data_IF_084526677371
#
_entry.id   IF_084526677371
#
_cell.length_a   1.000
_cell.length_b   1.000
_cell.length_c   1.000
_cell.angle_alpha   90.00
_cell.angle_beta   90.00
_cell.angle_gamma   90.00
#
_symmetry.space_group_name_H-M   'P 1'
#
loop_
_entity.id
_entity.type
_entity.pdbx_description
1 polymer ?
#
# COMPACT_ATOMS: atom_id res chain seq x y z
N UNK A 1 -13.77 -60.88 -31.72
CA UNK A 1 -14.11 -61.05 -30.58
C UNK A 1 -12.54 -60.52 -29.97
N UNK A 2 -11.67 -59.87 -30.69
CA UNK A 2 -10.39 -58.66 -29.90
C UNK A 2 -10.49 -57.38 -30.26
N UNK A 3 -11.54 -57.06 -30.94
CA UNK A 3 -11.71 -55.20 -31.19
C UNK A 3 -12.67 -54.13 -30.66
N UNK A 4 -13.25 -55.19 -30.01
CA UNK A 4 -14.25 -54.69 -28.79
C UNK A 4 -13.65 -54.10 -27.35
N UNK A 5 -12.86 -54.72 -26.77
CA UNK A 5 -12.22 -54.10 -25.99
C UNK A 5 -11.42 -52.90 -25.94
N UNK A 6 -11.32 -52.41 -26.98
CA UNK A 6 -10.13 -50.77 -27.43
C UNK A 6 -10.81 -49.99 -27.40
N UNK A 7 -12.33 -49.77 -27.79
CA UNK A 7 -12.91 -49.21 -27.96
C UNK A 7 -13.75 -48.66 -26.27
N UNK A 8 -14.09 -49.42 -25.68
CA UNK A 8 -14.31 -49.22 -24.23
C UNK A 8 -13.10 -48.76 -23.25
N UNK A 9 -12.13 -49.06 -23.61
CA UNK A 9 -11.17 -47.74 -22.84
C UNK A 9 -10.74 -46.16 -23.57
N UNK A 10 -11.32 -46.34 -24.10
CA UNK A 10 -10.92 -44.43 -24.63
C UNK A 10 -12.41 -43.87 -24.28
N UNK A 11 -13.47 -44.39 -24.35
CA UNK A 11 -14.28 -43.08 -23.48
C UNK A 11 -14.27 -43.21 -22.22
N UNK A 12 -13.51 -43.84 -21.20
CA UNK A 12 -13.08 -44.00 -19.59
C UNK A 12 -12.26 -42.58 -19.34
N UNK A 13 -11.57 -41.78 -20.48
CA UNK A 13 -10.59 -41.16 -20.12
C UNK A 13 -11.07 -39.40 -20.80
N UNK A 14 -12.07 -39.59 -20.97
CA UNK A 14 -13.17 -37.63 -21.31
C UNK A 14 -14.03 -37.49 -19.83
N UNK A 15 -13.12 -36.39 -18.94
CA UNK A 15 -13.80 -35.90 -18.18
C UNK A 15 -13.92 -35.59 -16.69
N UNK A 16 -12.76 -35.97 -16.23
CA UNK A 16 -12.56 -35.18 -14.69
C UNK A 16 -11.88 -33.78 -14.76
N UNK A 17 -12.84 -32.91 -15.46
CA UNK A 17 -12.25 -31.53 -15.55
C UNK A 17 -13.25 -31.72 -13.86
N UNK A 18 -12.02 -30.94 -13.39
CA UNK A 18 -13.18 -30.10 -12.24
C UNK A 18 -14.31 -29.38 -12.41
N UNK A 19 -15.25 -28.96 -12.20
CA UNK A 19 -16.57 -28.26 -12.42
C UNK A 19 -16.36 -26.84 -11.47
N UNK A 20 -16.28 -25.82 -12.29
CA UNK A 20 -16.46 -24.51 -12.32
C UNK A 20 -17.38 -24.45 -11.10
N UNK A 21 -17.10 -23.43 -9.71
CA UNK A 21 -17.94 -23.48 -8.74
C UNK A 21 -18.29 -22.21 -9.11
N UNK A 22 -19.51 -21.83 -8.30
CA UNK A 22 -20.81 -20.91 -8.51
C UNK A 22 -19.95 -19.41 -8.08
N UNK A 23 -20.04 -18.10 -8.29
CA UNK A 23 -19.73 -17.24 -7.40
C UNK A 23 -19.52 -17.09 -6.18
N UNK A 24 -20.70 -17.13 -5.83
CA UNK A 24 -21.65 -17.21 -4.43
C UNK A 24 -20.89 -18.28 -3.60
N UNK A 25 -20.52 -19.36 -4.04
CA UNK A 25 -19.80 -20.54 -3.44
C UNK A 25 -18.30 -20.17 -2.40
N UNK A 26 -17.53 -19.35 -3.81
CA UNK A 26 -16.63 -19.11 -3.71
C UNK A 26 -16.36 -18.08 -2.59
N UNK A 27 -17.22 -17.06 -2.64
CA UNK A 27 -17.43 -16.12 -1.77
C UNK A 27 -17.47 -16.56 -0.73
N UNK A 28 -18.45 -17.31 -0.07
CA UNK A 28 -19.15 -17.86 0.78
C UNK A 28 -18.26 -18.80 1.86
N UNK A 29 -17.26 -19.50 1.31
CA UNK A 29 -15.92 -20.20 1.89
C UNK A 29 -14.93 -19.45 1.96
N UNK A 30 -14.56 -18.27 1.35
CA UNK A 30 -13.36 -17.35 1.62
C UNK A 30 -13.69 -16.40 2.73
N UNK A 31 -14.73 -15.59 2.40
CA UNK A 31 -14.65 -14.17 2.43
C UNK A 31 -14.29 -13.81 4.12
N UNK A 32 -14.66 -15.41 5.23
CA UNK A 32 -14.30 -15.10 6.43
C UNK A 32 -12.35 -14.86 6.70
N UNK A 33 -11.73 -15.42 5.42
CA UNK A 33 -10.53 -14.93 5.44
C UNK A 33 -9.90 -13.72 4.78
N UNK A 34 -10.30 -13.05 4.78
CA UNK A 34 -10.65 -11.56 3.72
C UNK A 34 -10.71 -9.96 5.12
N UNK A 35 -9.75 -9.83 5.49
CA UNK A 35 -9.72 -8.45 6.14
C UNK A 35 -9.87 -7.24 5.52
N UNK A 36 -10.61 -6.15 6.34
CA UNK A 36 -10.58 -4.56 6.09
C UNK A 36 -8.96 -4.10 6.88
N UNK A 37 -8.21 -3.31 5.90
CA UNK A 37 -6.81 -2.81 7.18
C UNK A 37 -7.15 -1.30 7.17
N UNK A 38 -6.87 -0.31 7.98
CA UNK A 38 -6.95 0.55 8.46
C UNK A 38 -5.92 0.96 9.08
N UNK A 39 -5.30 2.24 8.10
CA UNK A 39 -3.94 2.92 8.55
C UNK A 39 -3.93 4.17 8.99
N UNK A 40 -3.45 4.01 10.21
CA UNK A 40 -4.15 5.97 10.82
C UNK A 40 -2.57 6.27 10.45
N UNK A 41 -2.05 7.02 9.98
CA UNK A 41 -0.80 7.67 9.45
C UNK A 41 -0.32 8.97 9.75
N UNK A 42 0.62 9.73 9.93
CA UNK A 42 1.20 10.84 9.65
C UNK A 42 2.75 11.05 8.65
N UNK A 43 2.71 11.67 8.45
CA UNK A 43 4.37 12.01 7.52
C UNK A 43 4.58 13.40 7.60
N UNK A 44 5.80 13.45 8.21
CA UNK A 44 6.45 14.45 8.32
C UNK A 44 8.05 14.77 7.43
N UNK A 45 8.27 15.87 6.87
CA UNK A 45 9.99 16.06 6.52
C UNK A 45 10.34 16.76 7.19
N UNK A 46 11.17 16.15 7.97
CA UNK A 46 12.41 16.65 8.45
C UNK A 46 13.13 17.46 7.46
N UNK A 47 14.20 18.17 8.34
CA UNK A 47 14.61 19.44 7.58
C UNK A 47 16.47 19.47 7.98
N UNK A 48 17.21 19.50 7.46
CA UNK A 48 18.67 19.08 7.95
C UNK A 48 18.99 19.68 9.18
N UNK A 49 19.59 18.96 10.04
CA UNK A 49 20.01 19.86 10.95
C UNK A 49 19.27 19.81 12.24
N UNK A 50 18.21 19.83 12.23
CA UNK A 50 16.80 20.11 13.07
C UNK A 50 16.50 21.33 13.25
N UNK A 51 16.59 22.13 11.52
CA UNK A 51 16.02 23.19 11.65
C UNK A 51 14.55 23.72 11.49
N UNK A 52 13.72 22.45 11.45
CA UNK A 52 11.88 22.19 11.62
C UNK A 52 11.93 20.86 11.07
N UNK A 53 10.71 21.05 10.70
CA UNK A 53 9.62 19.57 10.64
C UNK A 53 8.16 20.71 9.89
N UNK A 54 7.78 19.65 9.40
CA UNK A 54 6.64 20.31 8.13
C UNK A 54 5.65 18.60 8.00
N UNK A 55 4.51 18.72 8.27
CA UNK A 55 3.26 17.89 8.11
C UNK A 55 3.44 17.84 6.68
N UNK A 56 3.19 16.59 5.84
CA UNK A 56 2.87 16.29 4.63
C UNK A 56 1.29 15.16 4.50
N UNK A 57 0.77 15.52 3.83
CA UNK A 57 0.09 14.72 3.26
C UNK A 57 0.03 13.96 1.89
N UNK A 58 -0.62 12.79 1.52
CA UNK A 58 -1.19 12.01 0.10
C UNK A 58 -0.41 12.91 -1.04
N UNK A 59 -1.04 14.08 -1.31
CA UNK A 59 -1.08 14.80 -2.10
C UNK A 59 0.51 15.87 -2.05
N UNK A 60 0.80 15.97 -1.36
CA UNK A 60 2.24 16.55 -1.36
C UNK A 60 1.89 17.87 -0.71
N UNK A 61 0.62 18.40 -0.29
CA UNK A 61 0.35 20.05 0.65
C UNK A 61 1.60 19.77 1.79
N UNK A 62 2.03 20.83 1.93
CA UNK A 62 2.94 21.37 3.08
C UNK A 62 2.23 22.04 4.15
N UNK A 63 2.15 21.74 5.71
CA UNK A 63 1.90 22.64 6.67
C UNK A 63 2.56 22.44 7.46
N UNK A 64 2.68 23.61 8.86
CA UNK A 64 2.73 23.36 9.88
C UNK A 64 2.62 22.29 10.41
N UNK A 65 3.34 21.45 11.35
CA UNK A 65 3.14 20.71 12.27
C UNK A 65 1.77 20.63 13.21
N UNK A 66 0.93 19.93 12.72
CA UNK A 66 -0.38 20.14 13.68
C UNK A 66 -0.56 18.16 14.45
N UNK A 67 -0.20 18.13 15.31
CA UNK A 67 -0.06 16.72 16.05
C UNK A 67 -1.48 16.08 16.42
N UNK A 68 -2.44 16.87 15.60
CA UNK A 68 -3.87 16.26 16.02
C UNK A 68 -4.06 15.65 14.57
N UNK A 69 -3.68 16.01 13.47
CA UNK A 69 -3.93 15.55 12.21
C UNK A 69 -3.62 13.89 11.70
N UNK A 70 -4.43 13.15 11.65
CA UNK A 70 -3.99 11.48 11.34
C UNK A 70 -4.70 11.30 10.00
N UNK A 71 -4.14 11.18 9.34
CA UNK A 71 -4.57 10.42 7.69
C UNK A 71 -4.94 9.03 7.96
N UNK A 72 -6.03 8.52 7.18
CA UNK A 72 -6.21 7.01 7.66
C UNK A 72 -6.37 6.74 5.89
N UNK A 73 -5.79 5.83 5.76
CA UNK A 73 -5.83 5.05 4.54
C UNK A 73 -6.40 3.37 4.93
N UNK A 74 -7.19 3.01 3.52
CA UNK A 74 -7.67 1.80 3.86
C UNK A 74 -7.19 0.75 2.57
N UNK A 75 -7.52 -0.61 2.81
CA UNK A 75 -7.13 -1.50 2.20
C UNK A 75 -7.35 -2.95 2.38
N UNK A 76 -6.91 -3.95 1.28
CA UNK A 76 -7.56 -5.61 2.03
C UNK A 76 -6.14 -6.08 2.35
N UNK A 77 -6.37 -7.41 2.91
CA UNK A 77 -5.92 -8.43 3.24
C UNK A 77 -6.62 -9.29 3.54
N UNK A 78 -5.48 -10.65 3.56
CA UNK A 78 -6.08 -11.79 3.82
C UNK A 78 -5.28 -12.93 4.57
N UNK A 79 -6.17 -13.77 5.44
CA UNK A 79 -4.76 -14.61 6.03
C UNK A 79 -4.81 -15.89 5.52
N UNK A 80 -3.16 -16.27 5.77
CA UNK A 80 -2.32 -17.24 4.93
C UNK A 80 -1.86 -17.95 5.72
N UNK A 81 -1.92 -18.09 6.95
CA UNK A 81 -1.62 -19.01 7.87
C UNK A 81 -2.30 -19.18 9.25
N UNK A 82 -2.22 -19.80 10.19
CA UNK A 82 -3.30 -19.70 11.44
C UNK A 82 -2.15 -19.40 12.37
N UNK A 83 -1.54 -18.41 12.27
CA UNK A 83 -0.68 -17.69 13.22
C UNK A 83 -0.80 -16.04 12.93
N UNK A 84 -1.63 -15.96 12.49
CA UNK A 84 -2.34 -14.77 11.94
C UNK A 84 -1.55 -13.35 11.31
N UNK A 85 -1.07 -14.40 10.30
CA UNK A 85 -0.60 -13.62 8.96
C UNK A 85 -1.11 -13.23 8.00
N UNK A 86 -1.45 -12.10 7.60
CA UNK A 86 -2.13 -11.53 6.53
C UNK A 86 -1.14 -10.99 5.47
N UNK A 87 -1.12 -11.33 4.51
CA UNK A 87 -0.66 -10.84 3.04
C UNK A 87 -1.62 -10.12 2.70
N UNK A 88 -0.98 -8.28 2.00
CA UNK A 88 -1.49 -7.00 1.55
C UNK A 88 -0.38 -6.68 0.80
N UNK A 89 -0.78 -5.78 0.39
CA UNK A 89 0.01 -4.58 -0.40
C UNK A 89 1.48 -3.55 0.25
N UNK A 90 2.36 -3.33 -0.33
CA UNK A 90 3.24 -2.62 0.68
C UNK A 90 2.47 -1.40 0.76
N UNK A 91 2.41 -0.61 -0.42
CA UNK A 91 1.98 1.04 -0.22
C UNK A 91 0.49 1.14 0.60
N UNK A 92 -0.15 0.36 0.60
CA UNK A 92 -1.65 -0.03 2.27
C UNK A 92 -0.98 -0.11 3.34
N UNK A 93 0.21 -0.71 3.80
CA UNK A 93 0.55 -0.60 5.44
C UNK A 93 2.21 -0.07 5.05
N UNK A 94 2.53 0.78 4.36
CA UNK A 94 3.73 2.04 4.14
C UNK A 94 3.48 3.13 2.99
N UNK A 95 2.62 3.54 3.66
CA UNK A 95 2.29 5.15 2.69
C UNK A 95 3.60 5.68 2.39
N UNK A 96 3.88 5.53 1.41
CA UNK A 96 5.20 6.75 0.48
C UNK A 96 4.32 7.91 -0.52
N UNK A 97 5.01 8.59 -0.33
CA UNK A 97 4.52 9.96 -1.01
C UNK A 97 5.03 9.53 -2.81
N UNK A 98 4.31 9.40 -3.70
CA UNK A 98 4.23 9.12 -4.78
C UNK A 98 5.28 10.41 -5.96
N UNK A 99 5.92 10.62 -6.77
CA UNK A 99 7.06 11.28 -7.47
C UNK A 99 6.66 12.28 -7.69
N UNK A 100 5.15 12.79 -7.84
CA UNK A 100 4.00 13.82 -8.30
C UNK A 100 3.84 14.69 -7.09
N UNK A 101 3.40 14.02 -5.91
CA UNK A 101 3.54 14.77 -4.67
C UNK A 101 5.11 14.87 -3.88
N UNK A 102 5.88 14.51 -4.53
CA UNK A 102 7.28 14.63 -4.01
C UNK A 102 7.81 16.01 -4.80
N UNK A 103 7.36 16.17 -6.03
CA UNK A 103 7.51 17.32 -6.35
C UNK A 103 6.52 18.62 -6.48
N UNK A 104 5.68 18.64 -5.94
CA UNK A 104 4.93 19.02 -5.19
C UNK A 104 5.21 20.21 -3.89
N UNK A 105 6.07 18.91 -3.25
CA UNK A 105 6.30 19.64 -1.94
C UNK A 105 7.80 20.48 -2.22
N UNK A 106 8.54 19.58 -2.92
CA UNK A 106 9.83 20.36 -3.58
C UNK A 106 9.59 21.61 -4.08
N UNK A 107 8.50 22.04 -4.83
CA UNK A 107 7.96 22.94 -5.87
C UNK A 107 7.70 24.42 -4.45
N UNK A 108 6.88 23.83 -3.38
CA UNK A 108 6.39 24.58 -2.25
C UNK A 108 7.41 25.11 -1.71
N UNK A 109 8.20 24.70 -1.34
CA UNK A 109 9.41 24.61 -0.05
C UNK A 109 10.64 25.70 -1.16
N UNK A 110 10.90 24.84 -2.15
CA UNK A 110 11.71 25.92 -2.48
C UNK A 110 11.05 27.29 -3.01
N UNK A 111 9.96 27.79 -3.75
CA UNK A 111 9.23 28.97 -3.55
C UNK A 111 9.79 29.46 -2.38
N UNK A 112 9.26 28.91 -0.88
CA UNK A 112 9.50 29.64 0.20
C UNK A 112 10.90 29.57 0.26
N UNK A 113 11.79 29.15 0.06
CA UNK A 113 13.10 29.05 0.79
C UNK A 113 14.01 30.20 -0.56
N UNK A 114 13.38 30.01 -1.60
CA UNK A 114 14.08 31.40 -2.58
C UNK A 114 13.72 32.70 -1.78
N UNK A 115 12.54 33.17 -1.55
CA UNK A 115 12.20 34.34 -0.86
C UNK A 115 13.29 34.31 0.51
N UNK A 116 13.26 33.62 1.02
CA UNK A 116 14.09 33.71 2.40
C UNK A 116 15.49 33.67 1.67
N UNK A 117 15.72 32.79 1.28
CA UNK A 117 17.68 33.44 0.50
C UNK A 117 17.62 35.20 0.44
N UNK A 118 17.02 34.91 -0.97
CA UNK A 118 16.67 36.50 -1.56
C UNK A 118 16.48 37.50 -0.33
N UNK A 119 15.61 37.64 0.76
CA UNK A 119 15.77 38.03 2.35
C UNK A 119 16.96 37.92 2.75
N UNK A 120 17.88 37.27 3.23
CA UNK A 120 19.13 36.97 3.32
C UNK A 120 19.91 37.66 2.86
N UNK A 121 20.26 37.59 1.48
CA UNK A 121 21.31 37.90 0.65
C UNK A 121 21.17 39.67 0.94
N UNK A 122 19.53 40.37 0.40
CA UNK A 122 19.81 41.68 1.00
C UNK A 122 19.95 42.06 2.53
N UNK A 123 19.55 41.47 3.48
CA UNK A 123 20.33 42.02 4.55
C UNK A 123 21.73 41.47 4.82
N UNK A 124 22.52 40.71 4.35
CA UNK A 124 24.01 40.13 4.17
C UNK A 124 24.68 41.46 3.70
N UNK A 125 23.94 41.99 2.24
CA UNK A 125 24.64 42.93 1.48
C UNK A 125 24.55 44.45 2.32
N UNK A 126 23.51 44.83 2.64
CA UNK A 126 22.80 46.18 3.49
C UNK A 126 23.79 45.95 4.56
N UNK A 127 24.45 45.11 5.15
CA UNK A 127 25.30 44.76 6.43
C UNK A 127 26.93 45.18 5.74
N UNK A 128 27.23 44.65 5.06
CA UNK A 128 28.67 44.78 4.11
C UNK A 128 28.69 45.97 3.54
N UNK A 129 27.57 46.90 3.34
CA UNK A 129 27.82 48.30 2.96
C UNK A 129 27.81 49.20 4.14
N UNK A 130 27.12 48.63 5.15
CA UNK A 130 27.24 50.09 6.17
C UNK A 130 28.67 49.81 7.32
N UNK A 131 28.73 48.74 6.96
CA UNK A 131 30.54 48.18 6.99
C UNK A 131 31.64 48.26 6.60
N UNK A 132 31.51 48.93 4.87
CA UNK A 132 32.51 49.37 4.30
C UNK A 132 32.51 50.82 4.38
N UNK A 133 31.09 51.59 4.21
CA UNK A 133 30.77 52.82 4.57
C UNK A 133 31.32 54.12 5.86
N UNK A 134 31.57 52.66 7.02
CA UNK A 134 31.91 53.08 8.17
C UNK A 134 32.75 54.49 8.74
N UNK A 135 32.45 55.65 9.14
CA UNK A 135 33.29 56.61 9.05
C UNK A 135 34.17 56.81 10.12
N UNK A 136 34.59 55.66 10.63
CA UNK A 136 35.64 55.97 11.58
C UNK A 136 36.81 55.03 11.84
N UNK A 137 37.86 55.19 12.29
CA UNK A 137 38.92 54.25 12.75
C UNK A 137 38.56 52.76 13.74
N UNK A 138 38.50 53.40 14.79
CA UNK A 138 37.51 52.73 16.26
C UNK A 138 36.45 51.68 15.55
N UNK A 139 35.61 51.78 14.65
CA UNK A 139 34.60 51.29 14.04
C UNK A 139 34.80 50.69 12.77
N UNK A 140 36.13 50.54 12.30
CA UNK A 140 37.05 49.53 11.45
C UNK A 140 37.72 48.17 12.10
N UNK A 141 38.32 49.12 12.99
CA UNK A 141 38.76 47.57 14.18
C UNK A 141 37.79 46.67 14.54
N UNK A 142 36.67 47.60 14.99
CA UNK A 142 35.43 46.52 15.60
C UNK A 142 35.10 45.51 14.89
N UNK A 143 34.99 45.81 13.13
CA UNK A 143 34.74 45.22 12.21
C UNK A 143 36.18 44.29 11.70
N UNK A 144 37.10 44.63 11.79
CA UNK A 144 37.87 43.77 11.69
C UNK A 144 37.74 42.29 12.39
N UNK A 145 37.31 42.68 13.70
CA UNK A 145 37.39 41.26 14.77
C UNK A 145 35.77 40.41 14.21
N UNK A 146 35.28 41.15 13.51
CA UNK A 146 33.49 40.59 13.02
C UNK A 146 34.19 39.65 11.53
N UNK A 147 34.83 38.55 11.24
CA UNK A 147 35.03 37.79 10.29
C UNK A 147 33.85 37.53 9.78
N UNK A 148 33.38 37.55 8.78
CA UNK A 148 32.12 37.00 7.54
C UNK A 148 31.60 36.08 8.79
N UNK A 149 32.35 35.07 8.64
CA UNK A 149 31.70 34.09 9.23
C UNK A 149 31.03 34.16 10.52
N UNK A 150 31.64 35.21 11.33
CA UNK A 150 30.37 35.40 12.88
C UNK A 150 29.52 36.16 13.02
N UNK A 151 28.99 36.45 11.75
CA UNK A 151 27.92 37.33 11.62
C UNK A 151 26.45 36.50 11.22
N UNK A 152 25.26 37.01 11.96
CA UNK A 152 24.14 36.25 12.20
C UNK A 152 23.71 35.94 10.83
N UNK A 153 24.03 37.34 10.03
CA UNK A 153 23.46 37.87 8.56
C UNK A 153 23.96 36.35 7.25
N UNK A 154 25.61 36.70 7.78
CA UNK A 154 25.95 35.51 6.91
C UNK A 154 25.55 34.11 7.01
N UNK A 155 25.55 33.77 8.23
CA UNK A 155 24.44 32.08 8.86
C UNK A 155 23.67 31.76 8.43
N UNK A 156 22.67 33.47 8.15
CA UNK A 156 21.41 32.88 8.08
C UNK A 156 21.15 32.93 6.13
N UNK A 157 22.03 33.49 5.36
CA UNK A 157 22.27 32.93 3.72
C UNK A 157 23.08 32.07 3.67
N UNK A 158 23.99 31.50 4.58
CA UNK A 158 24.44 30.10 4.03
C UNK A 158 23.03 29.02 4.64
N UNK A 159 22.45 29.15 5.32
CA UNK A 159 21.41 28.46 6.03
C UNK A 159 20.01 28.14 4.61
N UNK A 160 19.76 29.31 4.33
CA UNK A 160 18.94 29.71 3.51
C UNK A 160 19.21 28.89 1.77
N UNK A 161 20.87 28.82 1.66
CA UNK A 161 21.12 28.26 0.40
C UNK A 161 20.98 27.12 0.62
N UNK A 162 21.79 26.56 1.86
CA UNK A 162 21.95 24.86 2.54
C UNK A 162 20.45 24.07 1.80
N UNK A 163 19.34 25.40 2.76
CA UNK A 163 17.86 24.41 2.60
C UNK A 163 17.04 24.37 1.23
N UNK A 164 17.77 25.42 0.40
CA UNK A 164 16.77 25.68 -0.94
C UNK A 164 17.69 24.42 -1.66
N UNK A 165 19.48 24.38 -1.50
CA UNK A 165 19.69 23.19 -2.03
C UNK A 165 18.56 21.74 -1.92
N UNK A 166 18.72 21.48 -0.93
CA UNK A 166 17.88 20.16 0.00
C UNK A 166 17.15 20.06 -0.80
N UNK A 167 15.78 20.98 -0.25
CA UNK A 167 14.31 20.55 -1.01
C UNK A 167 14.11 20.93 -2.82
N UNK A 168 15.57 21.37 -3.46
CA UNK A 168 15.73 20.69 -4.66
C UNK A 168 15.87 19.90 -4.89
N UNK A 169 16.61 18.87 -4.15
CA UNK A 169 16.95 17.42 -4.23
C UNK A 169 16.19 16.38 -4.15
N UNK A 170 15.01 15.84 -5.15
CA UNK A 170 13.91 14.83 -3.84
C UNK A 170 14.49 13.76 -3.77
N UNK A 171 15.60 12.87 -3.87
CA UNK A 171 16.35 11.77 -3.54
C UNK A 171 16.70 12.62 -2.39
N UNK A 172 17.19 13.20 -1.91
CA UNK A 172 17.46 13.56 -0.52
C UNK A 172 16.66 14.02 0.71
N UNK A 173 15.58 14.92 -0.32
CA UNK A 173 14.12 15.03 0.86
C UNK A 173 13.90 14.14 1.00
N UNK A 174 13.16 13.33 0.06
CA UNK A 174 12.77 11.70 0.31
C UNK A 174 13.44 11.01 1.71
N UNK A 175 15.01 10.96 2.16
CA UNK A 175 15.41 9.92 2.84
C UNK A 175 14.96 11.45 3.94
N UNK A 176 14.87 12.21 4.16
CA UNK A 176 14.31 12.88 5.50
C UNK A 176 12.76 12.54 5.58
N UNK A 177 11.73 12.49 4.72
CA UNK A 177 10.46 11.78 5.23
C UNK A 177 10.47 10.74 6.13
N UNK A 178 9.60 10.97 6.95
CA UNK A 178 9.29 10.12 8.41
C UNK A 178 8.07 9.59 7.90
N UNK A 179 7.53 8.50 8.61
CA UNK A 179 6.15 7.95 8.68
C UNK A 179 6.05 7.61 9.93
N UNK A 180 4.47 8.02 10.43
CA UNK A 180 4.68 6.87 11.54
C UNK A 180 2.86 6.49 11.52
N UNK A 181 2.85 5.68 11.40
CA UNK A 181 1.57 4.67 11.08
C UNK A 181 1.45 3.46 12.11
N UNK A 182 0.00 3.51 12.54
CA UNK A 182 -0.44 2.42 13.45
C UNK A 182 -1.94 1.84 12.43
N UNK A 183 -1.29 -0.03 12.58
CA UNK A 183 -2.17 -0.52 11.42
C UNK A 183 -3.54 -1.21 12.23
N UNK A 184 -4.58 -0.96 12.38
CA UNK A 184 -5.55 -1.78 12.58
C UNK A 184 -6.10 -2.94 11.71
N UNK A 185 -6.91 -3.90 11.88
CA UNK A 185 -7.46 -4.79 10.79
C UNK A 185 -9.12 -4.79 11.72
N UNK A 186 -10.31 -5.21 10.50
CA UNK A 186 -11.48 -5.31 10.98
C UNK A 186 -11.52 -6.72 9.88
N UNK A 187 -12.36 -7.53 10.65
CA UNK A 187 -13.11 -8.67 10.23
C UNK A 187 -14.06 -9.48 10.89
N UNK A 188 -14.75 -9.96 9.84
CA UNK A 188 -16.59 -10.51 10.30
C UNK A 188 -15.84 -11.49 11.40
N UNK A 189 -16.48 -11.60 11.89
CA UNK A 189 -15.87 -12.60 13.31
C UNK A 189 -17.70 -12.71 13.79
N UNK A 190 -17.81 -13.89 14.02
CA UNK A 190 -19.45 -14.66 14.30
C UNK A 190 -20.24 -14.14 15.32
N UNK A 191 -19.65 -13.30 16.20
CA UNK A 191 -19.62 -12.35 17.20
C UNK A 191 -20.41 -10.71 17.06
N UNK A 192 -21.04 -10.39 15.80
CA UNK A 192 -21.57 -9.81 15.04
C UNK A 192 -21.02 -7.81 15.67
N UNK A 193 -19.42 -7.54 15.11
CA UNK A 193 -18.99 -6.20 15.87
C UNK A 193 -19.85 -5.57 14.53
N UNK A 194 -20.55 -4.61 14.53
CA UNK A 194 -20.77 -3.70 13.72
C UNK A 194 -19.93 -2.24 13.96
N UNK A 195 -19.40 -2.09 12.94
CA UNK A 195 -19.59 -0.84 12.41
C UNK A 195 -20.70 0.26 13.05
N UNK A 196 -20.59 1.73 14.05
CA UNK A 196 -21.25 2.66 14.24
C UNK A 196 -21.58 3.13 12.98
N UNK A 197 -23.03 3.32 12.73
CA UNK A 197 -23.27 4.23 11.25
C UNK A 197 -22.82 5.54 11.08
N UNK A 198 -22.37 6.07 11.79
CA UNK A 198 -22.07 7.58 11.48
C UNK A 198 -20.50 8.05 10.96
N UNK A 199 -20.47 8.01 9.72
CA UNK A 199 -19.00 8.63 9.07
C UNK A 199 -19.13 9.77 9.15
N UNK A 200 -19.44 10.54 9.31
CA UNK A 200 -18.88 12.02 10.24
C UNK A 200 -18.73 12.31 11.29
N UNK A 201 -18.59 11.40 12.19
CA UNK A 201 -18.33 11.52 13.88
C UNK A 201 -16.67 10.93 13.77
N UNK A 202 -15.68 12.19 13.20
CA UNK A 202 -14.55 11.97 13.37
C UNK A 202 -13.73 12.25 15.16
N UNK A 203 -15.05 11.54 15.71
CA UNK A 203 -14.24 11.30 16.73
C UNK A 203 -13.72 9.89 17.46
N UNK A 204 -12.83 10.00 17.65
CA UNK A 204 -11.84 9.26 18.37
C UNK A 204 -12.64 7.71 18.99
N UNK A 205 -14.09 8.06 19.06
CA UNK A 205 -14.17 7.02 20.23
C UNK A 205 -15.45 5.95 19.50
N UNK A 206 -15.52 5.44 18.17
CA UNK A 206 -16.20 4.33 18.28
C UNK A 206 -15.30 3.43 18.73
N UNK A 207 -16.57 1.84 19.53
CA UNK A 207 -15.64 1.09 19.89
C UNK A 207 -15.84 -0.01 19.02
N UNK A 208 -15.28 0.21 17.80
CA UNK A 208 -14.83 -0.75 16.80
C UNK A 208 -13.61 -1.50 17.76
N UNK A 209 -13.91 -3.22 18.13
CA UNK A 209 -12.65 -3.71 18.55
C UNK A 209 -11.91 -4.05 17.17
N UNK A 210 -11.01 -3.13 17.04
CA UNK A 210 -9.97 -3.17 15.89
C UNK A 210 -8.76 -4.20 16.72
N UNK A 211 -8.79 -5.17 15.50
CA UNK A 211 -7.61 -6.15 16.17
C UNK A 211 -6.06 -4.94 15.57
N UNK A 212 -5.49 -4.86 16.13
CA UNK A 212 -4.12 -4.48 16.16
C UNK A 212 -2.66 -5.08 15.34
N UNK A 213 -2.11 -4.95 14.08
CA UNK A 213 -1.28 -5.14 13.61
C UNK A 213 0.20 -4.77 14.03
N UNK A 214 1.30 -5.57 13.37
CA UNK A 214 2.27 -5.03 12.80
C UNK A 214 3.38 -5.44 11.75
N UNK A 215 4.02 -4.67 10.99
CA UNK A 215 4.31 -4.97 9.87
C UNK A 215 5.52 -6.17 10.37
N UNK A 216 5.70 -7.59 9.42
CA UNK A 216 6.57 -8.24 9.16
C UNK A 216 7.31 -8.65 8.56
N UNK A 217 7.23 -8.15 7.24
CA UNK A 217 8.28 -7.51 5.74
C UNK A 217 7.20 -7.58 5.07
N UNK A 218 8.42 -6.22 4.12
CA UNK A 218 7.94 -6.00 3.11
C UNK A 218 8.69 -6.40 1.82
N UNK A 219 8.27 -6.65 0.57
CA UNK A 219 9.37 -6.77 0.00
C UNK A 219 10.28 -5.73 -0.51
N UNK A 220 11.53 -6.33 -0.89
CA UNK A 220 13.06 -5.46 -0.83
C UNK A 220 12.62 -4.99 -2.56
N UNK A 221 11.91 -6.08 -3.63
CA UNK A 221 11.92 -5.75 -5.17
C UNK A 221 10.60 -4.71 -5.24
N UNK A 222 11.65 -3.38 -5.91
CA UNK A 222 10.19 -2.02 -5.87
C UNK A 222 9.64 -2.79 -7.08
N UNK A 223 9.56 -4.00 -7.71
CA UNK A 223 8.37 -4.16 -8.78
C UNK A 223 7.26 -4.97 -8.20
N UNK A 224 7.50 -5.45 -6.96
CA UNK A 224 6.78 -6.37 -5.83
C UNK A 224 6.33 -5.59 -4.83
N UNK A 225 4.78 -4.92 -4.93
CA UNK A 225 4.54 -4.78 -3.83
C UNK A 225 3.38 -5.12 -3.17
N UNK A 226 4.23 -6.20 -2.29
CA UNK A 226 3.20 -7.18 -1.33
C UNK A 226 4.32 -6.74 0.22
N UNK A 227 3.65 -7.02 0.94
CA UNK A 227 3.65 -6.96 2.38
C UNK A 227 2.92 -8.11 3.22
N UNK A 228 3.89 -7.83 4.58
CA UNK A 228 2.90 -9.59 5.45
C UNK A 228 3.21 -8.11 6.73
N UNK A 229 1.97 -8.85 7.15
CA UNK A 229 1.58 -8.23 8.64
C UNK A 229 0.98 -9.04 9.46
N UNK A 230 1.17 -9.21 10.74
CA UNK A 230 0.78 -10.10 11.53
C UNK A 230 0.06 -9.24 13.13
N UNK A 231 -0.99 -10.14 13.17
CA UNK A 231 -2.22 -9.44 14.11
C UNK A 231 -1.20 -9.36 15.99
N UNK A 232 -1.82 -8.66 16.87
CA UNK A 232 -0.80 -8.88 17.77
C UNK A 232 -1.50 -10.46 18.97
N UNK A 233 -2.55 -10.64 18.58
CA UNK A 233 -3.13 -12.11 18.66
C UNK A 233 -2.20 -13.36 18.82
N UNK A 234 -1.28 -12.90 17.22
CA UNK A 234 -0.96 -14.52 16.85
C UNK A 234 -1.62 -15.48 16.58
N UNK A 235 -2.93 -15.66 16.42
CA UNK A 235 -3.56 -16.45 15.82
C UNK A 235 -4.73 -15.99 14.97
N UNK A 236 -4.66 -16.84 13.81
CA UNK A 236 -5.78 -16.38 13.42
C UNK A 236 -7.13 -17.27 14.23
N UNK A 237 -8.47 -16.41 13.43
CA UNK A 237 -9.41 -17.01 14.65
C UNK A 237 -9.91 -18.23 13.53
N UNK A 238 -10.82 -19.52 14.66
CA UNK A 238 -11.06 -20.24 13.72
C UNK A 238 -11.85 -20.63 12.68
N UNK A 239 -12.66 -19.23 13.60
CA UNK A 239 -13.70 -19.06 11.87
C UNK A 239 -13.08 -18.41 10.63
N UNK A 240 -12.13 -17.97 10.58
CA UNK A 240 -11.15 -17.37 9.48
C UNK A 240 -11.20 -18.67 8.24
N UNK A 241 -11.45 -18.69 7.12
CA UNK A 241 -10.65 -18.71 6.12
C UNK A 241 -8.76 -18.45 5.89
N UNK A 242 -8.05 -19.42 5.45
CA UNK A 242 -6.45 -19.54 5.58
C UNK A 242 -6.74 -19.76 4.24
N UNK A 243 -6.08 -18.79 3.25
CA UNK A 243 -5.45 -19.07 1.52
C UNK A 243 -4.72 -19.91 1.46
N UNK A 244 -4.61 -20.62 0.64
CA UNK A 244 -2.97 -21.52 0.13
C UNK A 244 -2.45 -21.22 -0.58
N UNK A 245 -1.15 -20.75 -0.63
CA UNK A 245 -0.37 -20.09 -1.99
C UNK A 245 0.25 -20.95 -2.38
N UNK A 246 -0.27 -22.62 -2.51
CA UNK A 246 0.17 -23.72 -3.15
C UNK A 246 -0.67 -23.93 -4.53
N UNK A 247 -1.61 -22.85 -4.25
CA UNK A 247 -2.90 -23.27 -5.61
C UNK A 247 -3.74 -24.35 -5.45
N UNK A 248 -4.19 -25.00 -4.30
CA UNK A 248 -5.16 -25.49 -3.76
C UNK A 248 -6.81 -25.03 -4.24
N UNK A 249 -7.51 -25.90 -4.85
CA UNK A 249 -8.74 -25.02 -5.04
C UNK A 249 -9.45 -25.75 -3.77
N UNK A 250 -10.63 -24.85 -3.92
CA UNK A 250 -12.07 -25.18 -2.38
C UNK A 250 -12.28 -26.63 -2.31
N UNK A 251 -12.77 -27.33 -2.99
CA UNK A 251 -12.92 -28.50 -3.15
C UNK A 251 -12.05 -29.42 -2.69
N UNK A 252 -12.50 -30.08 -1.41
CA UNK A 252 -11.97 -31.30 -1.23
C UNK A 252 -11.31 -32.36 -2.23
N UNK A 253 -10.11 -32.61 -2.36
CA UNK A 253 -9.20 -32.94 -3.45
C UNK A 253 -9.75 -34.96 -3.18
N UNK A 254 -10.23 -35.42 -3.73
CA UNK A 254 -10.04 -37.05 -3.81
C UNK A 254 -8.60 -37.72 -3.60
N UNK A 255 -8.00 -38.13 -2.52
CA UNK A 255 -6.78 -38.28 -2.37
C UNK A 255 -6.35 -39.74 -3.23
N UNK A 256 -5.38 -39.23 -4.38
CA UNK A 256 -4.43 -40.04 -4.43
C UNK A 256 -4.32 -40.21 -6.71
N UNK A 257 -5.18 -38.93 -7.21
CA UNK A 257 -5.09 -38.69 -8.47
C UNK A 257 -4.33 -37.15 -8.71
N UNK A 258 -4.21 -36.61 -8.01
CA UNK A 258 -4.10 -35.45 -8.28
C UNK A 258 -2.65 -34.78 -8.52
N UNK A 259 -1.66 -35.50 -8.01
CA UNK A 259 0.06 -34.98 -7.91
C UNK A 259 0.64 -35.68 -9.40
N UNK A 260 -0.35 -35.81 -10.15
CA UNK A 260 0.29 -35.79 -12.08
C UNK A 260 -0.27 -35.10 -12.61
N UNK A 261 -0.99 -34.11 -11.81
CA UNK A 261 -1.89 -33.32 -12.34
C UNK A 261 -1.96 -31.83 -12.14
N UNK A 262 -1.27 -31.45 -11.24
CA UNK A 262 -0.97 -29.76 -10.77
C UNK A 262 -0.10 -28.91 -11.52
N UNK A 263 -0.47 -28.75 -12.88
CA UNK A 263 -0.57 -27.65 -13.41
C UNK A 263 -0.13 -26.39 -12.53
N UNK A 264 1.43 -25.76 -13.06
CA UNK A 264 1.60 -24.12 -12.32
C UNK A 264 0.49 -23.45 -12.95
N UNK A 265 -0.27 -22.86 -11.85
CA UNK A 265 -2.07 -22.15 -12.29
C UNK A 265 -1.28 -20.84 -12.96
N UNK A 266 -0.02 -20.24 -12.72
CA UNK A 266 -0.32 -19.13 -13.50
C UNK A 266 0.53 -19.29 -14.94
N UNK A 267 0.84 -20.60 -15.38
CA UNK A 267 0.88 -21.02 -16.68
C UNK A 267 -0.26 -21.41 -17.24
N UNK A 268 -1.09 -21.96 -16.49
CA UNK A 268 -2.59 -21.87 -16.71
C UNK A 268 -3.55 -21.14 -17.59
N UNK A 269 -3.45 -19.20 -17.09
CA UNK A 269 -4.28 -18.59 -16.98
C UNK A 269 -4.08 -18.30 -18.27
N UNK A 270 -5.77 -17.91 -19.06
CA UNK A 270 -5.58 -18.05 -20.44
C UNK A 270 -6.69 -16.52 -20.68
N UNK A 271 -6.46 -16.13 -21.82
CA UNK A 271 -7.24 -15.02 -22.20
C UNK A 271 -8.54 -15.17 -22.19
N UNK A 272 -10.11 -14.25 -21.46
CA UNK A 272 -11.12 -14.69 -21.28
C UNK A 272 -11.24 -16.05 -19.88
N UNK A 273 -10.70 -15.91 -19.18
CA UNK A 273 -10.77 -16.93 -17.90
C UNK A 273 -11.67 -16.01 -16.77
N UNK A 274 -12.42 -16.64 -16.06
CA UNK A 274 -13.05 -16.08 -15.27
C UNK A 274 -12.65 -16.22 -13.81
N UNK A 275 -12.27 -14.40 -13.37
CA UNK A 275 -11.36 -14.04 -11.65
C UNK A 275 -12.26 -13.41 -11.22
N UNK A 276 -12.17 -13.67 -9.96
CA UNK A 276 -13.17 -12.91 -8.97
C UNK A 276 -11.87 -12.49 -7.80
N UNK A 277 -12.63 -11.03 -7.00
CA UNK A 277 -11.60 -10.58 -6.23
C UNK A 277 -12.85 -10.47 -5.25
N UNK A 278 -12.15 -10.71 -3.93
CA UNK A 278 -12.85 -10.50 -2.72
C UNK A 278 -11.77 -9.33 -1.73
N UNK A 279 -12.30 -8.82 -1.70
CA UNK A 279 -12.00 -7.26 -0.67
C UNK A 279 -13.10 -6.19 -0.13
N UNK A 280 -12.74 -5.22 0.31
CA UNK A 280 -13.11 -3.96 0.91
C UNK A 280 -13.11 -2.85 -0.33
N UNK A 281 -13.98 -2.68 -1.46
CA UNK A 281 -13.84 -1.63 -2.40
C UNK A 281 -14.74 -0.41 -1.36
N UNK A 282 -14.12 0.81 -1.62
CA UNK A 282 -14.34 2.02 -0.69
C UNK A 282 -14.11 2.20 0.72
N UNK A 283 -13.52 0.67 1.05
CA UNK A 283 -13.29 0.73 2.43
C UNK A 283 -14.77 0.38 3.14
N UNK A 284 -14.52 1.24 4.18
CA UNK A 284 -15.34 1.21 5.43
C UNK A 284 -17.30 1.96 4.38
N UNK A 285 -17.06 2.91 3.56
CA UNK A 285 -18.54 3.06 2.64
C UNK A 285 -18.99 2.38 2.45
N UNK A 286 -18.45 1.03 1.29
CA UNK A 286 -19.25 -0.01 0.85
C UNK A 286 -19.40 -1.17 2.11
N UNK A 287 -18.50 -1.40 2.86
CA UNK A 287 -18.12 -2.90 3.70
C UNK A 287 -19.51 -2.23 4.94
N UNK A 288 -19.56 -1.19 4.85
CA UNK A 288 -20.29 -1.18 6.29
C UNK A 288 -21.84 -1.97 6.30
N UNK A 289 -22.67 -2.88 6.53
CA UNK A 289 -24.03 -3.42 5.93
C UNK A 289 -24.52 -3.49 7.73
N UNK A 290 -25.82 -3.70 7.88
CA UNK A 290 -27.06 -4.05 8.69
C UNK A 290 -26.28 -4.93 9.58
N UNK A 291 -25.19 -5.85 8.83
CA UNK A 291 -24.86 -6.91 9.59
C UNK A 291 -23.48 -7.10 10.07
N UNK A 292 -22.75 -5.55 10.05
CA UNK A 292 -21.39 -5.93 10.32
C UNK A 292 -20.85 -5.37 9.29
N UNK A 293 -19.46 -5.88 9.19
CA UNK A 293 -18.60 -5.37 7.79
C UNK A 293 -18.28 -6.38 7.01
N UNK A 294 -18.58 -6.05 5.85
CA UNK A 294 -19.19 -7.53 5.05
C UNK A 294 -17.45 -7.38 3.68
N UNK A 295 -16.90 -7.90 3.07
CA UNK A 295 -16.35 -7.69 1.85
C UNK A 295 -17.13 -7.96 0.44
N UNK A 296 -16.89 -7.20 -0.76
CA UNK A 296 -17.58 -7.52 -1.87
C UNK A 296 -16.72 -8.91 -2.46
N UNK A 297 -17.26 -9.61 -3.32
CA UNK A 297 -17.00 -9.77 -4.77
C UNK A 297 -17.25 -9.48 -6.09
N UNK A 298 -16.10 -8.89 -6.59
CA UNK A 298 -16.02 -8.29 -7.95
C UNK A 298 -15.15 -9.14 -8.72
N UNK A 299 -15.95 -9.66 -9.78
CA UNK A 299 -15.59 -10.43 -10.95
C UNK A 299 -15.24 -9.91 -12.72
N UNK A 300 -14.48 -10.74 -13.36
CA UNK A 300 -13.95 -10.29 -14.80
C UNK A 300 -12.95 -11.36 -15.21
N UNK A 301 -12.02 -10.61 -16.43
CA UNK A 301 -11.92 -11.81 -17.17
C UNK A 301 -10.38 -11.65 -17.09
N UNK A 302 -9.78 -12.54 -17.51
CA UNK A 302 -8.21 -11.85 -18.02
C UNK A 302 -8.19 -11.34 -18.98
N UNK A 303 -8.02 -10.44 -19.76
CA UNK A 303 -7.70 -9.91 -20.49
C UNK A 303 -6.15 -9.81 -21.21
N UNK A 304 -5.20 -10.13 -20.70
CA UNK A 304 -4.00 -10.46 -21.40
C UNK A 304 -3.14 -12.13 -21.18
N UNK A 305 -2.61 -12.40 -21.76
CA UNK A 305 -2.11 -13.49 -21.32
C UNK A 305 -0.71 -13.38 -20.37
N UNK A 306 -0.89 -13.68 -19.40
CA UNK A 306 0.15 -13.83 -17.90
C UNK A 306 1.36 -13.45 -18.33
N UNK A 307 2.66 -12.63 -18.30
CA UNK A 307 3.92 -13.07 -18.28
C UNK A 307 4.48 -13.19 -17.68
N UNK A 308 4.24 -13.65 -16.62
CA UNK A 308 5.08 -14.29 -14.69
C UNK A 308 5.18 -13.05 -13.84
N UNK A 309 5.12 -11.70 -14.36
CA UNK A 309 5.49 -10.31 -13.57
C UNK A 309 3.98 -9.80 -13.52
N UNK A 310 2.85 -9.94 -13.97
CA UNK A 310 1.36 -9.28 -14.00
C UNK A 310 0.58 -10.53 -14.65
N UNK A 311 -0.98 -10.23 -13.40
CA UNK A 311 -1.83 -10.34 -14.85
C UNK A 311 -2.88 -9.34 -14.73
N UNK A 312 -3.05 -9.11 -16.01
CA UNK A 312 -4.16 -8.03 -16.30
C UNK A 312 -5.14 -8.46 -16.76
N UNK A 313 -6.45 -7.97 -15.90
CA UNK A 313 -7.69 -8.51 -15.86
C UNK A 313 -9.08 -6.96 -15.78
N UNK A 314 -10.09 -7.81 -16.48
CA UNK A 314 -11.17 -6.37 -16.34
C UNK A 314 -12.20 -6.38 -14.79
N UNK A 315 -11.69 -6.85 -13.92
CA UNK A 315 -12.44 -6.45 -12.56
C UNK A 315 -12.45 -5.42 -12.11
N UNK A 316 -13.10 -4.58 -12.00
CA UNK A 316 -13.09 -2.91 -11.29
C UNK A 316 -12.77 -3.50 -10.00
N UNK A 317 -11.49 -2.11 -10.26
CA UNK A 317 -10.83 -1.62 -8.94
C UNK A 317 -10.97 -0.45 -8.46
N UNK A 318 -11.56 -0.58 -7.15
CA UNK A 318 -11.29 0.98 -6.28
C UNK A 318 -10.77 1.41 -5.27
N UNK A 319 -10.10 2.52 -4.81
CA UNK A 319 -9.48 2.77 -3.41
C UNK A 319 -9.91 1.52 -2.28
N UNK A 320 -9.16 1.02 -1.30
CA UNK A 320 -9.25 0.00 -0.71
C UNK A 320 -9.16 -1.79 -1.36
N UNK A 321 -9.45 -1.93 -2.29
CA UNK A 321 -9.32 -2.89 -2.93
C UNK A 321 -7.81 -3.40 -3.08
N UNK A 322 -7.00 -2.93 -3.19
CA UNK A 322 -5.44 -2.97 -3.16
C UNK A 322 -4.81 -4.03 -1.79
N UNK A 323 -4.94 -4.81 -2.54
CA UNK A 323 -4.41 -6.23 -1.43
C UNK A 323 -5.38 -7.64 -1.49
N UNK A 324 -6.11 -7.37 -2.05
CA UNK A 324 -7.25 -8.24 -2.38
C UNK A 324 -7.03 -9.55 -2.77
N UNK A 325 -7.60 -10.55 -2.30
CA UNK A 325 -6.84 -12.25 -3.07
C UNK A 325 -8.09 -12.25 -4.18
N UNK A 326 -6.97 -12.46 -5.08
CA UNK A 326 -7.85 -12.96 -6.98
C UNK A 326 -7.39 -14.29 -6.92
N UNK A 327 -9.04 -14.71 -6.67
CA UNK A 327 -9.30 -16.59 -7.63
C UNK A 327 -9.51 -16.41 -8.78
N UNK A 328 -9.24 -17.47 -9.31
CA UNK A 328 -9.77 -18.39 -10.55
C UNK A 328 -11.36 -19.17 -10.26
N UNK A 329 -12.29 -19.37 -11.28
CA UNK A 329 -13.18 -20.58 -10.86
C UNK A 329 -13.42 -21.45 -9.88
N UNK A 330 -12.25 -22.26 -9.88
CA UNK A 330 -12.07 -23.22 -8.54
C UNK A 330 -11.86 -22.56 -7.57
N UNK A 331 -11.81 -21.61 -7.03
CA UNK A 331 -11.55 -20.88 -6.07
C UNK A 331 -9.38 -20.76 -5.73
N UNK A 332 -9.04 -20.99 -6.68
CA UNK A 332 -7.64 -21.11 -6.29
C UNK A 332 -7.02 -19.72 -6.21
N UNK A 333 -6.12 -19.29 -5.50
CA UNK A 333 -5.21 -17.81 -5.37
C UNK A 333 -4.74 -18.04 -6.32
N UNK A 334 -4.99 -17.14 -7.53
CA UNK A 334 -3.96 -16.38 -8.63
C UNK A 334 -3.08 -15.66 -8.24
N UNK A 335 -3.23 -14.30 -7.39
CA UNK A 335 -2.83 -13.38 -7.36
C UNK A 335 -3.39 -12.19 -6.15
N UNK A 336 -2.75 -11.23 -6.32
CA UNK A 336 -2.91 -10.26 -5.07
C UNK A 336 -3.24 -8.61 -5.90
N UNK A 337 -4.51 -8.19 -5.60
CA UNK A 337 -4.55 -6.76 -6.93
C UNK A 337 -3.84 -5.78 -5.86
N UNK A 338 -3.35 -4.82 -7.28
CA UNK A 338 -2.62 -3.95 -6.05
C UNK A 338 -2.47 -2.49 -7.36
N UNK A 339 -2.93 -2.75 -8.32
CA UNK A 339 -2.89 -1.49 -8.82
C UNK A 339 -4.08 -1.11 -10.11
N UNK A 340 -4.67 -0.04 -10.23
CA UNK A 340 -5.59 1.06 -11.34
C UNK A 340 -4.82 1.59 -12.61
N UNK A 341 -5.03 1.19 -13.50
CA UNK A 341 -4.84 1.98 -14.50
C UNK A 341 -5.60 3.16 -14.70
N UNK A 342 -4.70 4.72 -14.32
CA UNK A 342 -5.65 5.82 -14.31
C UNK A 342 -6.46 6.18 -15.04
N UNK A 343 -6.08 5.77 -16.52
CA UNK A 343 -6.71 6.06 -17.46
C UNK A 343 -7.91 5.17 -17.88
N UNK A 344 -8.38 4.03 -17.32
CA UNK A 344 -9.28 3.12 -17.42
C UNK A 344 -10.02 2.21 -16.28
N UNK A 345 -11.15 2.15 -16.49
CA UNK A 345 -11.88 1.53 -15.51
C UNK A 345 -12.09 -0.06 -15.58
N UNK A 346 -11.50 -0.43 -16.38
CA UNK A 346 -12.04 -1.81 -17.61
C UNK A 346 -10.15 -2.67 -17.30
N UNK A 347 -8.95 -2.07 -17.13
CA UNK A 347 -7.87 -2.64 -17.16
C UNK A 347 -7.29 -2.64 -15.47
N UNK A 348 -6.87 -3.40 -14.92
CA UNK A 348 -6.49 -3.32 -13.51
C UNK A 348 -5.50 -4.37 -13.74
N UNK A 349 -4.41 -4.52 -12.77
CA UNK A 349 -3.14 -5.48 -12.36
C UNK A 349 -3.18 -6.40 -11.15
N UNK A 350 -2.96 -7.96 -11.03
CA UNK A 350 -2.91 -8.33 -9.92
C UNK A 350 -1.35 -8.55 -10.18
N UNK A 351 -0.36 -8.96 -8.84
CA UNK A 351 0.56 -9.57 -8.65
C UNK A 351 0.20 -11.25 -8.30
N UNK A 352 1.00 -11.74 -9.10
CA UNK A 352 0.58 -13.23 -9.37
C UNK A 352 0.93 -14.29 -8.79
N UNK A 353 0.84 -15.15 -8.42
CA UNK A 353 0.85 -16.64 -6.90
C UNK A 353 2.63 -16.49 -7.01
N UNK A 354 3.10 -17.03 -8.13
CA UNK A 354 4.42 -16.72 -8.49
C UNK A 354 5.46 -15.98 -7.91
N UNK A 355 5.19 -14.49 -7.80
CA UNK A 355 5.21 -13.29 -7.31
C UNK A 355 5.47 -13.79 -5.79
N UNK A 356 4.25 -13.89 -5.53
CA UNK A 356 3.75 -14.16 -4.13
C UNK A 356 4.75 -15.05 -3.13
N UNK A 357 5.19 -16.05 -3.78
CA UNK A 357 5.65 -17.40 -3.73
C UNK A 357 7.43 -16.99 -3.37
N UNK A 358 7.65 -15.87 -4.53
CA UNK A 358 8.90 -15.54 -4.46
C UNK A 358 8.91 -14.52 -2.95
N UNK A 359 8.42 -13.90 -2.97
CA UNK A 359 8.13 -13.17 -1.74
C UNK A 359 8.12 -13.46 -0.94
N UNK A 360 7.63 -14.67 -0.92
CA UNK A 360 7.53 -15.72 0.90
C UNK A 360 8.79 -15.67 0.70
N UNK A 361 9.78 -16.42 0.48
CA UNK A 361 10.70 -17.13 0.18
C UNK A 361 12.58 -16.01 0.21
N UNK A 362 12.08 -14.62 -0.07
CA UNK A 362 12.74 -13.34 0.08
C UNK A 362 13.36 -13.58 1.47
#
# INVERSE_FOLDING_TARGET
>A
MRYYICLLFSTLLLGCTADKLAPQHIYDEVESGVVLICVDYKMYLELPEGRGVFSLDEEGNVSSVDDNVYHTAYGTGFFIDKVGTIMTNKHVVKPELDEEALKKVSATLRYKYEMDLQKAEEEYLRMQWTVQTAPSSSYKELIKMITPDNLSEYDNYKTAQKLLSFVSNIDEMRKHIRVFSSISIVYDNSEGRVLEKNPESRAHNSSMSKETAVIKKVSKHENIDLALIQINARKTPESCFVFNLEGKGLEKEPEGLKKLLTKDINSDLQIDDDLYMIGFNAGPILASTKNGVKSQLTSGKVTQTPDGERILYSIPTVEGSSGSPVVNAYGQLVGVNYAKLVMSDNFNFGIPINQVKYFMNE
#
